data_IF_591005631526
#
_entry.id   IF_591005631526
#
_cell.length_a   1.000
_cell.length_b   1.000
_cell.length_c   1.000
_cell.angle_alpha   90.00
_cell.angle_beta   90.00
_cell.angle_gamma   90.00
#
_symmetry.space_group_name_H-M   'P 1'
#
loop_
_entity.id
_entity.type
_entity.pdbx_description
1 polymer ?
#
# COMPACT_ATOMS: atom_id res chain seq x y z
N UNK A 1 2.26 -1.46 4.38
CA UNK A 1 1.62 -0.37 4.94
C UNK A 1 2.44 0.03 5.71
N UNK A 2 2.86 -0.90 6.59
CA UNK A 2 4.34 0.08 8.24
C UNK A 2 5.15 0.72 7.30
N UNK A 3 5.94 -0.20 6.33
CA UNK A 3 6.86 0.42 6.20
C UNK A 3 6.77 1.85 5.28
N UNK A 4 5.39 2.24 4.54
CA UNK A 4 5.07 3.05 3.86
C UNK A 4 4.48 4.24 4.22
N UNK A 5 3.13 3.88 4.45
CA UNK A 5 2.30 4.62 4.67
C UNK A 5 2.30 5.06 6.20
N UNK A 6 2.38 4.14 6.99
CA UNK A 6 2.80 4.80 8.39
C UNK A 6 3.89 5.86 8.47
N UNK A 7 4.72 5.00 8.00
CA UNK A 7 6.09 5.86 8.25
C UNK A 7 6.02 7.47 7.46
N UNK A 8 5.17 7.45 6.44
CA UNK A 8 4.96 9.52 6.15
C UNK A 8 3.73 10.04 6.85
N UNK A 9 2.96 8.91 7.78
CA UNK A 9 2.07 9.67 8.68
C UNK A 9 2.65 10.04 10.10
N UNK A 10 3.82 9.40 10.33
CA UNK A 10 4.65 9.27 11.48
C UNK A 10 5.25 10.84 11.64
N UNK A 11 6.21 10.89 10.17
CA UNK A 11 6.38 12.50 9.85
C UNK A 11 5.94 13.31 9.71
N UNK A 12 4.63 13.04 9.45
CA UNK A 12 3.90 14.21 9.16
C UNK A 12 3.41 14.97 11.00
N UNK A 13 3.55 13.62 11.72
CA UNK A 13 3.09 14.13 13.58
C UNK A 13 4.17 14.87 14.00
N UNK A 14 5.40 14.02 13.77
CA UNK A 14 6.84 14.29 14.24
C UNK A 14 6.81 15.99 13.78
N UNK A 15 6.61 16.39 12.73
CA UNK A 15 6.87 17.36 12.49
C UNK A 15 6.19 18.25 12.40
N UNK A 16 4.50 18.76 12.51
CA UNK A 16 3.80 19.32 12.56
C UNK A 16 3.00 19.39 14.51
N UNK A 17 3.63 18.03 15.01
CA UNK A 17 2.91 17.86 16.39
C UNK A 17 1.29 17.86 16.28
N UNK A 18 0.87 17.70 14.74
CA UNK A 18 -0.93 17.65 14.64
C UNK A 18 -1.31 16.23 14.92
N UNK A 19 -1.87 16.45 16.09
CA UNK A 19 -2.25 15.09 17.41
C UNK A 19 -4.10 14.84 16.53
N UNK A 20 -4.07 15.19 15.16
CA UNK A 20 -5.39 15.18 14.71
C UNK A 20 -6.03 14.05 13.78
N UNK A 21 -4.38 13.54 13.52
CA UNK A 21 -4.19 12.50 12.72
C UNK A 21 -3.38 11.14 13.47
N UNK A 22 -4.28 10.01 12.73
CA UNK A 22 -3.55 9.06 13.32
C UNK A 22 -3.88 7.83 12.75
N UNK A 23 -3.24 6.69 12.47
CA UNK A 23 -3.89 5.14 11.98
C UNK A 23 -4.23 4.24 12.79
N UNK A 24 -5.50 4.30 12.44
CA UNK A 24 -6.22 2.79 12.92
C UNK A 24 -6.17 1.80 12.02
N UNK A 25 -5.11 0.68 12.19
CA UNK A 25 -4.96 -0.25 11.93
C UNK A 25 -5.59 -1.87 11.79
N UNK A 26 -6.47 -2.25 10.24
CA UNK A 26 -7.27 -3.05 10.68
C UNK A 26 -6.69 -4.42 9.48
N UNK A 27 -6.52 -5.73 10.49
CA UNK A 27 -6.50 -6.79 9.86
C UNK A 27 -7.15 -7.45 9.42
N UNK A 28 -7.54 -7.56 8.12
CA UNK A 28 -8.32 -8.75 7.22
C UNK A 28 -8.12 -9.88 7.47
N UNK A 29 -6.62 -10.76 7.29
CA UNK A 29 -6.45 -12.27 7.56
C UNK A 29 -5.97 -12.93 8.56
N UNK A 30 -6.91 -14.23 9.03
CA UNK A 30 -7.00 -14.81 10.29
C UNK A 30 -5.24 -14.72 10.23
N UNK A 31 -4.33 -15.54 8.90
CA UNK A 31 -2.75 -16.12 9.25
C UNK A 31 -1.77 -15.38 9.98
N UNK A 32 -2.18 -13.60 9.90
CA UNK A 32 -1.43 -12.43 10.23
C UNK A 32 -1.44 -12.09 11.70
N UNK A 33 -3.19 -12.83 12.06
CA UNK A 33 -3.59 -12.30 13.42
C UNK A 33 -2.17 -12.13 14.79
N UNK A 34 -1.72 -13.48 14.74
CA UNK A 34 -0.54 -13.49 15.74
C UNK A 34 0.42 -12.23 15.71
N UNK A 35 0.86 -11.82 14.19
CA UNK A 35 1.92 -11.01 14.11
C UNK A 35 1.00 -9.44 14.97
N UNK A 36 -0.47 -9.28 14.45
CA UNK A 36 -1.02 -8.09 14.38
C UNK A 36 -1.41 -8.09 16.27
N UNK A 37 -0.89 -9.27 16.81
CA UNK A 37 -1.52 -9.26 18.51
C UNK A 37 -0.26 -8.85 19.11
N UNK A 38 0.99 -9.21 18.18
CA UNK A 38 2.06 -8.50 19.28
C UNK A 38 2.41 -7.12 18.83
N UNK A 39 1.95 -6.58 17.77
CA UNK A 39 1.83 -5.16 17.61
C UNK A 39 0.98 -4.07 18.21
N UNK A 40 -0.05 -4.84 18.55
CA UNK A 40 -1.20 -4.78 19.78
C UNK A 40 -1.00 -4.28 20.75
N UNK A 41 -0.12 -5.32 21.67
CA UNK A 41 0.85 -5.00 22.73
C UNK A 41 2.02 -4.42 23.02
N UNK A 42 2.42 -3.07 21.81
CA UNK A 42 2.92 -2.42 21.89
C UNK A 42 2.25 -1.24 21.39
N UNK A 43 1.82 -1.32 21.08
CA UNK A 43 0.10 0.28 21.13
C UNK A 43 0.82 0.44 19.82
N UNK A 44 0.55 -0.15 18.79
CA UNK A 44 1.33 0.18 17.30
C UNK A 44 2.76 0.56 17.06
N UNK A 45 3.22 0.87 18.28
CA UNK A 45 4.50 0.84 17.77
C UNK A 45 5.74 -0.25 17.66
N UNK A 46 6.71 0.36 16.37
CA UNK A 46 7.65 -0.58 16.22
C UNK A 46 8.98 0.06 15.77
N UNK A 47 10.39 -0.34 15.66
CA UNK A 47 10.99 -0.22 14.73
C UNK A 47 11.24 -0.03 13.50
N UNK A 48 11.56 1.05 12.70
CA UNK A 48 11.48 1.00 11.22
C UNK A 48 13.12 1.11 10.73
N UNK A 49 13.90 -0.17 10.67
CA UNK A 49 14.98 0.13 9.66
C UNK A 49 15.42 0.11 8.39
N UNK A 50 16.19 1.18 8.57
CA UNK A 50 16.44 1.48 6.99
C UNK A 50 17.87 1.24 6.41
N UNK A 51 18.12 0.60 5.38
CA UNK A 51 19.68 0.48 5.35
C UNK A 51 19.94 1.06 3.80
N UNK A 52 21.17 2.09 3.38
CA UNK A 52 21.19 2.12 2.52
C UNK A 52 22.19 1.68 1.37
N UNK A 53 22.49 1.56 0.27
CA UNK A 53 23.39 1.31 -0.54
C UNK A 53 24.88 1.12 -0.09
N UNK A 54 25.38 2.25 0.51
CA UNK A 54 26.47 1.95 1.39
C UNK A 54 26.67 1.48 2.69
N UNK A 55 25.62 0.70 3.26
CA UNK A 55 25.73 0.40 4.65
C UNK A 55 25.14 1.33 5.42
N UNK A 56 24.54 2.41 5.37
CA UNK A 56 24.33 2.86 6.14
C UNK A 56 23.39 3.08 6.82
N UNK A 57 22.78 2.48 8.50
CA UNK A 57 21.47 2.14 8.93
C UNK A 57 21.40 3.41 9.76
N UNK A 58 20.12 3.59 9.59
CA UNK A 58 18.84 4.10 10.57
C UNK A 58 17.89 4.05 10.91
N UNK A 59 17.65 4.02 12.38
CA UNK A 59 16.29 3.16 13.03
C UNK A 59 15.19 4.60 13.67
N UNK A 60 14.19 4.18 12.92
CA UNK A 60 13.53 5.13 13.34
C UNK A 60 11.76 4.19 14.12
N UNK A 61 11.32 5.16 15.42
CA UNK A 61 10.34 4.28 15.84
C UNK A 61 9.04 5.09 15.43
N UNK A 62 8.25 4.61 14.82
CA UNK A 62 6.75 4.44 14.24
C UNK A 62 5.86 4.53 15.45
N UNK A 63 5.01 5.23 15.51
CA UNK A 63 4.25 5.82 16.60
C UNK A 63 2.76 6.08 15.99
N UNK A 64 2.77 6.00 14.86
CA UNK A 64 1.42 6.65 13.93
C UNK A 64 0.29 5.38 14.53
N UNK A 65 0.32 4.53 14.28
CA UNK A 65 -0.59 3.47 14.38
C UNK A 65 -1.17 3.76 16.04
N UNK A 66 -2.38 4.56 16.19
CA UNK A 66 -2.86 4.47 17.38
C UNK A 66 -4.05 3.22 18.02
N UNK A 67 -4.51 2.91 16.58
CA UNK A 67 -5.61 1.45 17.30
C UNK A 67 -4.95 0.68 16.57
N UNK A 68 -6.09 -0.75 16.59
CA UNK A 68 -5.39 -2.11 15.89
C UNK A 68 -6.85 -3.22 16.12
N UNK A 69 -7.58 -3.25 15.03
CA UNK A 69 -8.70 -4.14 15.09
C UNK A 69 -8.54 -5.32 14.27
N UNK A 70 -8.02 -7.05 14.75
CA UNK A 70 -8.46 -7.87 13.93
C UNK A 70 -9.98 -8.18 12.90
N UNK A 71 -10.39 -7.77 12.13
CA UNK A 71 -11.42 -8.01 12.08
C UNK A 71 -11.63 -9.71 11.58
N UNK A 72 -10.94 -10.14 11.50
CA UNK A 72 -11.10 -11.80 11.58
C UNK A 72 -11.36 -12.87 12.43
N UNK A 73 -11.21 -11.91 13.53
CA UNK A 73 -11.76 -12.10 15.27
C UNK A 73 -13.15 -11.41 15.69
N UNK A 74 -13.28 -9.57 15.73
CA UNK A 74 -13.90 -8.80 15.48
C UNK A 74 -14.56 -7.93 14.43
N UNK A 75 -15.70 -8.56 13.77
CA UNK A 75 -15.74 -8.36 12.48
C UNK A 75 -16.50 -6.90 12.74
N UNK A 76 -17.74 -6.50 14.17
CA UNK A 76 -18.06 -6.11 14.35
C UNK A 76 -17.82 -4.46 14.42
N UNK A 77 -16.37 -4.70 15.69
CA UNK A 77 -15.90 -3.63 15.47
C UNK A 77 -15.21 -2.73 14.07
N UNK A 78 -14.50 -4.03 14.16
CA UNK A 78 -13.46 -3.23 12.57
C UNK A 78 -14.73 -2.35 11.47
N UNK A 79 -15.95 -3.11 11.40
CA UNK A 79 -16.72 -2.29 10.19
C UNK A 79 -17.52 -1.23 10.65
N UNK A 80 -17.37 -1.01 11.98
CA UNK A 80 -17.80 0.07 12.38
C UNK A 80 -16.48 1.39 12.65
N UNK A 81 -15.40 1.02 12.21
CA UNK A 81 -14.53 1.79 12.68
C UNK A 81 -14.67 2.72 11.22
N UNK A 82 -15.21 2.27 10.27
CA UNK A 82 -15.72 3.17 8.78
C UNK A 82 -16.86 4.19 9.69
N UNK A 83 -17.73 3.63 10.43
CA UNK A 83 -18.59 4.66 10.63
C UNK A 83 -18.46 5.96 12.03
N UNK A 84 -16.99 5.77 12.00
CA UNK A 84 -16.73 6.73 13.02
C UNK A 84 -16.48 8.51 12.13
N UNK A 85 -17.02 9.39 12.33
CA UNK A 85 -16.92 10.27 11.39
C UNK A 85 -15.45 11.07 11.08
N UNK A 86 -14.71 10.37 11.91
CA UNK A 86 -13.06 11.06 12.07
C UNK A 86 -12.19 10.57 11.24
N UNK A 87 -13.08 9.65 10.24
CA UNK A 87 -12.12 8.46 9.74
C UNK A 87 -12.44 9.00 8.27
N UNK A 88 -11.65 9.56 7.27
CA UNK A 88 -11.91 10.37 6.59
C UNK A 88 -11.32 9.90 5.03
N UNK A 89 -10.27 8.87 5.15
CA UNK A 89 -9.47 8.25 4.18
C UNK A 89 -8.83 6.52 4.53
N UNK A 90 -9.47 6.06 4.05
CA UNK A 90 -8.87 4.10 4.09
C UNK A 90 -7.85 3.88 2.72
N UNK A 91 -6.54 3.63 3.71
CA UNK A 91 -5.72 3.44 2.75
C UNK A 91 -5.44 1.68 3.03
N UNK A 92 -5.30 1.20 1.60
CA UNK A 92 -5.38 -0.90 1.48
C UNK A 92 -4.19 -1.24 1.09
N UNK A 93 -3.43 -2.47 1.30
CA UNK A 93 -2.41 -2.72 0.89
C UNK A 93 -2.67 -4.28 1.10
N UNK A 94 -3.74 -5.24 0.15
CA UNK A 94 -3.88 -6.28 0.15
C UNK A 94 -3.61 -7.32 -1.03
N UNK A 95 -2.62 -6.88 -1.66
CA UNK A 95 -1.44 -7.59 -2.54
C UNK A 95 -2.60 -7.96 -3.63
N UNK A 96 -1.82 -7.30 -4.77
CA UNK A 96 -2.51 -8.28 -6.34
C UNK A 96 -3.61 -9.39 -6.21
N UNK A 97 -3.10 -10.39 -5.39
CA UNK A 97 -3.45 -11.55 -5.62
C UNK A 97 -5.24 -11.29 -3.87
N UNK A 98 -4.67 -10.50 -3.06
CA UNK A 98 -6.50 -10.11 -2.53
C UNK A 98 -7.33 -9.93 -3.49
N UNK A 99 -6.92 -9.04 -4.60
CA UNK A 99 -8.16 -8.01 -5.30
C UNK A 99 -8.81 -9.10 -6.08
N UNK A 100 -7.99 -10.35 -6.33
CA UNK A 100 -9.12 -11.57 -7.01
C UNK A 100 -9.44 -10.95 -8.66
N UNK A 101 -8.57 -10.16 -9.44
CA UNK A 101 -8.93 -9.79 -10.57
C UNK A 101 -8.47 -10.67 -11.72
N UNK A 102 -8.79 -11.07 -12.65
CA UNK A 102 -8.77 -11.71 -13.96
C UNK A 102 -7.24 -10.72 -14.94
N UNK A 103 -7.23 -10.97 -16.10
CA UNK A 103 -6.45 -10.70 -17.02
C UNK A 103 -6.89 -9.34 -17.72
N UNK A 104 -8.01 -8.78 -17.54
CA UNK A 104 -8.60 -7.29 -17.72
C UNK A 104 -8.76 -6.91 -16.71
N UNK A 105 -8.09 -6.89 -15.38
CA UNK A 105 -8.33 -6.00 -14.18
C UNK A 105 -9.79 -5.76 -13.52
N UNK A 106 -10.49 -7.16 -14.06
CA UNK A 106 -12.17 -6.64 -13.65
C UNK A 106 -11.67 -8.10 -12.49
N UNK A 107 -12.96 -7.86 -11.77
CA UNK A 107 -13.51 -9.00 -10.55
C UNK A 107 -13.98 -10.04 -10.92
N UNK A 108 -12.94 -11.08 -10.52
CA UNK A 108 -12.83 -12.42 -11.40
C UNK A 108 -14.30 -13.24 -10.73
N UNK A 109 -15.74 -12.84 -11.17
CA UNK A 109 -16.98 -13.35 -10.53
C UNK A 109 -16.88 -15.24 -10.60
N UNK A 110 -16.10 -15.68 -11.47
CA UNK A 110 -15.91 -17.26 -11.45
C UNK A 110 -15.59 -17.93 -10.28
N UNK A 111 -14.76 -17.62 -8.96
CA UNK A 111 -13.83 -17.74 -8.19
C UNK A 111 -14.63 -18.16 -7.13
N UNK A 112 -14.29 -19.68 -6.46
CA UNK A 112 -15.50 -19.93 -5.54
C UNK A 112 -15.29 -19.02 -4.34
N UNK A 113 -14.55 -19.08 -3.52
CA UNK A 113 -14.42 -17.32 -2.62
C UNK A 113 -15.14 -16.32 -3.02
N UNK A 114 -15.06 -15.92 -4.23
CA UNK A 114 -15.74 -15.00 -4.83
C UNK A 114 -17.46 -15.22 -4.18
N UNK A 115 -17.89 -16.13 -5.29
CA UNK A 115 -18.94 -16.96 -5.11
C UNK A 115 -19.66 -16.64 -3.37
N UNK A 116 -18.85 -17.25 -2.38
CA UNK A 116 -18.96 -18.07 -1.27
C UNK A 116 -18.97 -16.58 -0.49
N UNK A 117 -18.38 -15.53 -0.57
CA UNK A 117 -18.32 -14.00 -0.38
C UNK A 117 -20.20 -13.48 -0.88
N UNK A 118 -20.27 -13.49 -1.92
CA UNK A 118 -21.14 -12.55 -2.41
C UNK A 118 -22.20 -13.45 -2.05
N UNK A 119 -22.50 -14.98 -1.82
CA UNK A 119 -23.74 -15.63 -1.00
C UNK A 119 -23.78 -15.88 0.35
N UNK A 120 -22.73 -15.17 1.41
CA UNK A 120 -22.85 -14.97 2.81
C UNK A 120 -22.34 -16.24 3.33
N UNK A 121 -21.97 -16.83 2.75
CA UNK A 121 -21.13 -18.28 3.10
C UNK A 121 -19.87 -18.37 3.86
N UNK A 122 -18.74 -16.91 3.28
CA UNK A 122 -18.33 -16.57 3.63
C UNK A 122 -18.09 -15.23 3.58
N UNK A 123 -16.81 -14.37 4.90
CA UNK A 123 -16.73 -13.04 5.14
C UNK A 123 -15.44 -12.83 5.13
N UNK A 124 -14.69 -13.10 4.53
CA UNK A 124 -13.24 -13.09 4.45
C UNK A 124 -12.06 -12.31 3.52
N UNK A 125 -12.81 -11.69 2.66
CA UNK A 125 -12.41 -10.69 1.50
C UNK A 125 -12.57 -9.34 1.60
N UNK A 126 -11.57 -8.35 0.89
CA UNK A 126 -11.57 -6.82 1.04
C UNK A 126 -12.78 -6.42 0.99
N UNK A 127 -13.81 -7.01 -0.17
CA UNK A 127 -14.76 -6.42 -0.89
C UNK A 127 -16.24 -6.86 0.18
N UNK A 128 -15.70 -7.96 0.94
CA UNK A 128 -17.26 -8.13 1.88
C UNK A 128 -16.59 -7.35 2.93
N UNK A 129 -15.41 -7.10 3.72
CA UNK A 129 -15.50 -5.97 4.42
C UNK A 129 -15.91 -4.75 4.18
N UNK A 130 -15.21 -3.98 3.19
CA UNK A 130 -16.07 -2.44 2.60
C UNK A 130 -17.43 -2.66 2.07
N UNK A 131 -18.44 -3.80 2.10
CA UNK A 131 -19.75 -3.47 1.50
C UNK A 131 -20.03 -4.04 3.27
N UNK A 132 -19.34 -4.35 3.64
CA UNK A 132 -20.33 -4.26 5.51
C UNK A 132 -20.02 -2.97 6.29
N UNK A 133 -18.69 -2.17 6.34
CA UNK A 133 -18.77 -0.87 6.41
C UNK A 133 -18.77 -0.32 5.95
N UNK A 134 -19.03 -0.15 4.83
CA UNK A 134 -19.63 1.37 4.09
C UNK A 134 -20.93 0.93 4.17
N UNK A 135 -21.78 0.25 4.38
CA UNK A 135 -22.84 -0.02 4.61
C UNK A 135 -23.62 0.58 5.70
N UNK A 136 -22.84 0.32 6.48
CA UNK A 136 -23.44 0.75 8.13
C UNK A 136 -22.82 2.12 8.23
N UNK A 137 -21.63 2.39 7.58
CA UNK A 137 -21.13 4.15 7.35
C UNK A 137 -22.56 5.24 6.62
N UNK A 138 -23.05 4.63 5.73
CA UNK A 138 -23.94 4.77 4.95
C UNK A 138 -24.76 4.99 5.87
N UNK A 139 -25.78 4.08 6.99
CA UNK A 139 -26.99 4.14 7.66
C UNK A 139 -26.42 4.69 8.36
N UNK A 140 -25.73 4.64 9.56
CA UNK A 140 -25.47 5.85 10.80
C UNK A 140 -25.16 6.84 10.37
N UNK A 141 -24.09 7.85 9.37
CA UNK A 141 -23.69 8.91 9.40
C UNK A 141 -23.50 9.48 8.11
N UNK A 142 -23.58 8.63 6.97
CA UNK A 142 -24.13 9.12 6.15
C UNK A 142 -23.33 10.42 5.25
N UNK A 143 -21.69 9.66 5.78
CA UNK A 143 -20.67 11.32 5.40
C UNK A 143 -19.48 10.29 4.49
N UNK A 144 -19.43 11.00 3.66
CA UNK A 144 -18.41 11.03 2.61
C UNK A 144 -16.93 10.27 2.94
N UNK A 145 -15.91 9.32 2.29
CA UNK A 145 -15.05 8.90 2.21
C UNK A 145 -13.87 9.07 0.93
N UNK A 146 -12.72 8.30 1.52
CA UNK A 146 -11.60 8.37 0.18
C UNK A 146 -11.39 6.83 0.37
N UNK A 147 -11.59 6.54 -0.97
CA UNK A 147 -10.44 4.80 -0.96
C UNK A 147 -9.13 4.93 -1.38
N UNK A 148 -8.13 4.86 -1.04
CA UNK A 148 -7.04 4.98 -1.62
C UNK A 148 -6.37 3.07 -2.21
N UNK A 149 -6.26 2.77 -2.60
CA UNK A 149 -5.52 1.66 -2.87
C UNK A 149 -4.19 2.05 -3.00
N UNK A 150 -3.32 1.18 -2.11
CA UNK A 150 -1.72 1.68 -2.43
C UNK A 150 -0.63 0.06 -2.80
N UNK A 151 -1.32 -0.78 -3.52
CA UNK A 151 -0.48 -2.01 -4.53
C UNK A 151 -0.32 -1.58 -5.85
N UNK A 152 1.00 -2.18 -6.24
CA UNK A 152 1.18 -2.12 -7.09
C UNK A 152 0.78 -2.48 -8.31
N UNK A 153 -0.43 -1.82 -8.70
CA UNK A 153 -1.42 -2.45 -9.92
C UNK A 153 -1.69 -0.99 -10.54
N UNK A 154 -1.61 -0.78 -11.93
CA UNK A 154 -2.20 0.13 -12.73
C UNK A 154 -3.25 0.60 -12.45
N UNK A 155 -3.35 2.01 -12.58
CA UNK A 155 -4.68 2.45 -12.28
C UNK A 155 -5.31 2.07 -10.98
N UNK A 156 -4.88 1.81 -10.09
CA UNK A 156 -5.24 1.27 -8.33
C UNK A 156 -6.86 1.53 -8.06
N UNK A 157 -6.61 3.11 -8.15
CA UNK A 157 -7.75 3.58 -7.75
C UNK A 157 -9.18 2.90 -8.77
N UNK A 158 -9.28 3.21 -9.78
CA UNK A 158 -9.91 3.05 -10.92
C UNK A 158 -10.13 1.29 -11.09
N UNK A 159 -9.21 0.24 -10.96
CA UNK A 159 -9.61 -0.82 -10.58
C UNK A 159 -10.16 -1.42 -9.46
N UNK A 160 -9.67 -0.81 -8.34
CA UNK A 160 -10.74 -1.15 -6.83
C UNK A 160 -12.18 -0.58 -7.09
N UNK A 161 -12.47 0.63 -7.64
CA UNK A 161 -13.83 1.57 -7.96
C UNK A 161 -14.65 0.20 -8.82
N UNK A 162 -14.09 -0.45 -9.59
CA UNK A 162 -15.08 -0.94 -10.64
C UNK A 162 -15.04 -2.31 -10.17
N UNK A 163 -14.00 -3.06 -9.33
CA UNK A 163 -14.11 -4.06 -8.43
C UNK A 163 -15.07 -4.71 -7.94
N UNK A 164 -15.12 -3.25 -6.40
CA UNK A 164 -15.96 -3.02 -5.55
C UNK A 164 -17.35 -3.01 -6.38
N UNK A 165 -17.61 -2.28 -7.51
CA UNK A 165 -18.62 -1.72 -7.69
C UNK A 165 -19.44 -3.47 -8.79
N UNK A 166 -18.86 -4.12 -9.20
CA UNK A 166 -19.18 -5.10 -10.12
C UNK A 166 -19.46 -6.40 -8.79
N UNK A 167 -18.64 -6.92 -7.39
CA UNK A 167 -19.03 -7.29 -6.09
C UNK A 167 -20.32 -6.69 -5.79
N UNK A 168 -20.51 -5.57 -5.38
CA UNK A 168 -21.78 -4.93 -5.03
C UNK A 168 -23.34 -5.06 -5.79
N UNK A 169 -22.76 -4.66 -7.02
CA UNK A 169 -24.00 -5.29 -8.27
C UNK A 169 -24.15 -7.06 -8.30
N UNK A 170 -23.41 -7.75 -7.85
CA UNK A 170 -22.83 -9.23 -7.92
C UNK A 170 -23.95 -9.80 -6.20
N UNK A 171 -23.86 -8.95 -5.31
CA UNK A 171 -24.11 -9.35 -4.31
C UNK A 171 -26.21 -8.41 -4.46
N UNK A 172 -26.56 -7.76 -5.31
CA UNK A 172 -27.59 -7.18 -5.41
C UNK A 172 -27.70 -5.83 -3.96
N UNK A 173 -26.66 -5.05 -4.15
CA UNK A 173 -26.69 -3.85 -2.86
C UNK A 173 -26.66 -2.74 -3.79
N UNK A 174 -27.81 -3.08 -4.36
CA UNK A 174 -27.89 -1.64 -5.27
C UNK A 174 -28.39 0.12 -4.85
N UNK A 175 -28.44 0.23 -3.75
CA UNK A 175 -28.90 1.32 -2.69
C UNK A 175 -27.16 1.67 -2.34
N UNK A 176 -26.46 0.85 -2.17
CA UNK A 176 -25.06 1.09 -1.19
C UNK A 176 -24.20 1.25 -2.45
N UNK A 177 -24.57 1.16 -3.81
CA UNK A 177 -23.61 0.58 -5.22
C UNK A 177 -23.86 2.55 -5.57
N UNK A 178 -25.43 3.24 -5.54
CA UNK A 178 -25.73 4.64 -5.75
C UNK A 178 -25.24 5.39 -4.69
N UNK A 179 -24.86 5.25 -3.68
CA UNK A 179 -24.73 5.44 -2.38
C UNK A 179 -23.15 5.48 -2.71
N UNK A 180 -22.30 5.07 -2.85
CA UNK A 180 -20.60 4.81 -2.95
C UNK A 180 -20.28 6.11 -4.50
N UNK A 181 -20.83 5.71 -5.39
CA UNK A 181 -21.14 6.87 -6.94
C UNK A 181 -21.24 8.42 -6.07
N UNK A 182 -21.63 8.42 -5.07
CA UNK A 182 -21.50 9.91 -4.73
C UNK A 182 -21.34 10.45 -3.51
N UNK A 183 -20.49 9.40 -3.28
CA UNK A 183 -19.98 9.83 -1.21
C UNK A 183 -18.53 9.23 -0.96
N UNK A 184 -17.96 8.44 -2.16
CA UNK A 184 -16.33 7.75 -2.03
C UNK A 184 -16.00 8.52 -3.31
N UNK A 185 -14.80 8.64 -3.12
CA UNK A 185 -13.20 8.65 -4.41
C UNK A 185 -12.76 7.84 -3.73
N UNK A 186 -11.89 7.34 -5.24
CA UNK A 186 -11.26 6.09 -5.45
C UNK A 186 -9.83 6.78 -6.18
N UNK A 187 -9.44 7.83 -5.91
CA UNK A 187 -8.04 7.69 -6.33
C UNK A 187 -6.75 7.10 -6.40
N UNK A 188 -6.22 7.32 -7.75
CA UNK A 188 -5.15 6.17 -8.00
C UNK A 188 -3.57 6.81 -7.01
N UNK A 189 -2.60 5.65 -6.90
CA UNK A 189 -1.60 6.46 -6.38
C UNK A 189 -0.59 5.06 -6.54
N UNK A 190 0.75 5.85 -7.17
CA UNK A 190 2.05 5.56 -7.17
C UNK A 190 2.81 4.87 -5.81
N UNK A 191 3.15 3.98 -5.26
CA UNK A 191 3.54 3.46 -4.00
C UNK A 191 5.01 2.73 -4.30
N UNK A 192 6.80 3.65 -3.97
CA UNK A 192 7.70 2.84 -4.32
C UNK A 192 8.17 2.34 -2.95
N UNK A 193 8.64 1.74 -2.57
CA UNK A 193 9.58 1.08 -1.26
C UNK A 193 10.29 -0.24 -1.70
N UNK A 194 11.64 -0.67 -1.65
CA UNK A 194 11.91 -1.99 -1.49
C UNK A 194 11.72 -2.35 0.42
N UNK A 195 10.82 -3.22 0.57
CA UNK A 195 10.77 -3.58 2.41
C UNK A 195 10.93 -5.14 2.10
N UNK A 196 11.96 -5.56 2.35
CA UNK A 196 12.05 -7.27 2.08
C UNK A 196 11.51 -7.64 3.32
N UNK A 197 11.49 -9.07 3.52
CA UNK A 197 11.52 -9.88 4.80
C UNK A 197 12.15 -9.58 5.86
N UNK A 198 11.06 -9.17 6.83
CA UNK A 198 12.16 -8.64 7.91
C UNK A 198 13.17 -10.31 8.50
N UNK A 199 14.73 -10.20 8.62
CA UNK A 199 15.39 -11.04 8.82
C UNK A 199 14.96 -11.05 10.21
N UNK A 200 15.93 -12.53 10.59
CA UNK A 200 15.26 -12.73 12.28
C UNK A 200 15.93 -12.11 13.05
N UNK A 201 17.45 -11.65 12.26
CA UNK A 201 18.39 -11.21 13.38
C UNK A 201 18.04 -9.53 13.78
N UNK A 202 17.31 -9.10 12.91
CA UNK A 202 16.66 -7.65 13.30
C UNK A 202 15.77 -7.61 14.46
N UNK A 203 15.57 -8.72 14.67
CA UNK A 203 14.54 -8.85 16.44
C UNK A 203 15.59 -8.77 17.36
N UNK A 204 16.59 -9.30 17.29
CA UNK A 204 17.23 -9.57 18.19
C UNK A 204 18.58 -8.24 18.40
N UNK A 205 18.32 -7.56 17.71
CA UNK A 205 19.17 -6.07 17.07
C UNK A 205 18.42 -5.27 18.03
N UNK A 206 17.14 -5.36 17.55
CA UNK A 206 15.88 -4.39 18.15
C UNK A 206 16.14 -4.29 19.88
N UNK A 207 16.05 -5.76 20.09
CA UNK A 207 15.69 -5.95 21.48
C UNK A 207 16.98 -5.56 22.41
N UNK A 208 18.57 -5.52 21.79
CA UNK A 208 19.82 -4.93 22.38
C UNK A 208 19.36 -3.73 22.13
N UNK A 209 19.25 -2.69 21.09
CA UNK A 209 19.76 -1.33 21.34
C UNK A 209 18.49 -0.66 21.98
N UNK A 210 17.70 -1.20 21.95
CA UNK A 210 16.23 -0.75 22.10
C UNK A 210 15.57 -0.79 23.40
N UNK A 211 15.78 -1.97 24.44
CA UNK A 211 15.33 -2.63 25.15
C UNK A 211 13.72 -2.73 24.73
N UNK A 212 13.17 -3.27 23.38
CA UNK A 212 12.34 -3.58 22.76
C UNK A 212 11.80 -4.69 22.48
N UNK A 213 10.93 -5.98 23.44
CA UNK A 213 10.91 -7.15 22.35
C UNK A 213 10.30 -7.09 21.66
N UNK A 214 10.71 -7.57 20.16
CA UNK A 214 9.89 -6.78 19.30
C UNK A 214 9.82 -7.48 17.91
N UNK A 215 8.72 -8.52 18.00
CA UNK A 215 8.59 -9.29 16.43
C UNK A 215 7.54 -8.45 15.66
N UNK A 216 7.94 -6.98 15.80
CA UNK A 216 7.29 -5.73 15.08
C UNK A 216 8.31 -5.35 13.82
N UNK A 217 9.37 -5.59 14.16
CA UNK A 217 10.78 -4.48 13.30
C UNK A 217 10.13 -4.62 12.19
N UNK A 218 10.20 -3.50 11.12
CA UNK A 218 10.16 -3.66 9.49
C UNK A 218 11.61 -3.07 9.11
N UNK A 219 12.01 -3.19 8.06
CA UNK A 219 13.29 -3.14 7.33
C UNK A 219 12.68 -2.89 6.04
N UNK A 220 13.44 -1.31 5.68
CA UNK A 220 13.55 -1.22 4.59
C UNK A 220 14.48 -0.31 3.59
N UNK A 221 14.38 0.05 2.57
CA UNK A 221 15.61 0.83 1.88
C UNK A 221 15.57 2.56 2.22
N UNK A 222 16.33 3.24 2.69
CA UNK A 222 15.97 4.73 2.60
C UNK A 222 15.03 5.28 1.72
N UNK A 223 14.95 4.80 0.58
CA UNK A 223 14.24 5.48 -0.48
C UNK A 223 12.27 5.22 -0.29
N UNK A 224 11.89 6.67 -0.66
CA UNK A 224 10.10 5.86 -0.26
C UNK A 224 9.92 7.24 -1.42
N UNK A 225 8.64 6.40 -1.94
CA UNK A 225 7.87 7.51 -2.66
C UNK A 225 6.14 7.40 -2.76
N UNK A 226 5.39 8.73 -2.74
CA UNK A 226 4.11 8.12 -3.00
C UNK A 226 3.74 9.46 -3.68
N UNK A 227 3.20 9.00 -4.65
CA UNK A 227 2.66 10.15 -5.58
C UNK A 227 0.92 9.60 -5.42
N UNK A 228 -0.10 10.68 -5.48
CA UNK A 228 -1.14 10.40 -5.30
C UNK A 228 -2.42 11.60 -6.17
N UNK A 229 -3.23 11.03 -6.51
CA UNK A 229 -4.28 11.97 -7.48
C UNK A 229 -5.27 12.74 -6.61
N UNK A 230 -4.92 14.39 -6.45
CA UNK A 230 -5.65 15.00 -5.80
C UNK A 230 -7.30 14.89 -5.93
N UNK A 231 -7.77 13.65 -5.93
CA UNK A 231 -9.35 13.67 -6.09
C UNK A 231 -9.55 12.74 -4.86
N UNK A 232 -9.60 13.62 -3.43
CA UNK A 232 -10.23 13.46 -2.16
C UNK A 232 -11.48 14.29 -2.07
N UNK A 233 -12.38 13.04 -1.71
CA UNK A 233 -13.78 13.96 -1.66
C UNK A 233 -14.09 14.29 0.08
N UNK A 234 -13.19 14.51 0.89
CA UNK A 234 -12.80 15.07 2.30
C UNK A 234 -11.68 15.94 2.65
N UNK A 235 -11.59 16.17 3.59
CA UNK A 235 -9.91 16.50 4.41
C UNK A 235 -8.59 15.47 4.36
N UNK A 236 -7.67 15.35 4.00
CA UNK A 236 -6.72 15.01 4.52
C UNK A 236 -5.65 15.59 5.15
N UNK A 237 -4.78 14.57 5.73
CA UNK A 237 -3.51 15.62 6.63
C UNK A 237 -2.77 16.18 5.00
N UNK A 238 -1.73 17.22 5.32
CA UNK A 238 -1.06 17.87 4.48
C UNK A 238 0.09 17.27 4.14
N UNK A 239 -0.10 15.76 3.72
CA UNK A 239 0.91 14.57 3.06
C UNK A 239 2.57 15.39 2.02
N UNK A 240 1.66 16.98 1.45
CA UNK A 240 2.80 17.36 0.70
C UNK A 240 4.33 17.81 1.61
N UNK A 241 4.05 18.39 3.12
CA UNK A 241 4.80 18.74 3.38
C UNK A 241 5.48 18.18 3.88
N UNK A 242 5.40 16.06 4.26
CA UNK A 242 6.38 15.42 4.35
C UNK A 242 6.71 14.35 3.02
N UNK A 243 6.61 14.99 1.86
CA UNK A 243 7.24 14.29 0.40
C UNK A 243 6.41 13.65 0.29
N UNK A 244 4.60 13.92 0.52
CA UNK A 244 3.84 12.88 -0.72
C UNK A 244 4.04 13.89 -1.59
N UNK A 245 3.72 13.26 -2.99
CA UNK A 245 3.01 14.12 -4.63
C UNK A 245 1.86 14.30 -4.77
N UNK A 246 1.35 15.51 -4.49
CA UNK A 246 -0.42 15.32 -5.24
C UNK A 246 -0.34 15.78 -6.56
N UNK A 247 -0.75 15.04 -7.88
CA UNK A 247 -0.91 15.05 -8.80
C UNK A 247 -1.83 15.24 -9.67
N UNK A 248 -2.82 15.69 -10.68
CA UNK A 248 -3.99 15.56 -11.68
C UNK A 248 -4.20 14.37 -11.98
N UNK A 249 -3.01 13.48 -12.14
CA UNK A 249 -2.87 12.24 -13.27
C UNK A 249 -1.94 11.22 -12.38
N UNK A 250 -1.53 10.30 -12.02
CA UNK A 250 -0.83 9.23 -11.94
C UNK A 250 -0.35 8.86 -13.15
N UNK A 251 -1.18 8.63 -14.32
CA UNK A 251 -0.63 8.19 -14.98
C UNK A 251 0.82 8.25 -15.92
N UNK A 252 1.49 8.95 -15.92
CA UNK A 252 2.75 9.30 -16.26
C UNK A 252 3.75 8.69 -15.23
N UNK A 253 3.71 9.29 -14.11
CA UNK A 253 3.97 8.42 -13.04
C UNK A 253 4.28 6.94 -12.67
N UNK A 254 3.18 6.08 -13.09
CA UNK A 254 3.11 5.02 -13.30
C UNK A 254 3.89 4.09 -14.45
N UNK A 255 3.86 4.92 -15.49
CA UNK A 255 4.35 4.49 -16.52
C UNK A 255 5.63 4.81 -16.74
N UNK A 256 6.70 5.82 -16.52
CA UNK A 256 7.92 5.60 -15.67
C UNK A 256 8.25 4.74 -14.68
N UNK A 257 7.78 4.30 -14.28
CA UNK A 257 8.19 3.48 -12.86
C UNK A 257 8.51 2.15 -13.41
N UNK A 258 6.96 1.87 -14.07
CA UNK A 258 6.74 0.08 -14.72
C UNK A 258 8.03 0.19 -15.71
N UNK A 259 8.46 0.89 -16.76
CA UNK A 259 9.37 1.19 -17.77
C UNK A 259 10.73 1.46 -17.23
N UNK A 260 10.85 2.11 -16.34
CA UNK A 260 12.36 2.72 -15.92
C UNK A 260 12.84 1.83 -14.91
N UNK A 261 12.16 1.24 -13.72
CA UNK A 261 12.57 0.90 -12.22
C UNK A 261 12.06 -0.64 -12.59
N UNK A 262 10.59 -0.90 -12.70
CA UNK A 262 10.51 -2.24 -12.67
C UNK A 262 11.16 -3.31 -14.12
N UNK A 263 11.07 -2.65 -14.99
CA UNK A 263 11.46 -3.34 -16.33
C UNK A 263 13.07 -3.51 -16.45
N UNK A 264 14.04 -2.07 -15.80
CA UNK A 264 15.00 -2.79 -15.79
C UNK A 264 15.82 -4.05 -14.46
N UNK A 265 14.45 -3.82 -13.34
CA UNK A 265 14.58 -4.64 -12.53
C UNK A 265 14.56 -6.18 -13.48
N UNK A 266 13.82 -6.58 -14.15
CA UNK A 266 13.01 -7.72 -14.79
C UNK A 266 14.45 -7.89 -15.62
N UNK A 267 14.97 -7.21 -16.77
CA UNK A 267 16.12 -7.27 -17.50
C UNK A 267 16.89 -7.45 -16.52
N UNK A 268 17.52 -6.60 -15.35
CA UNK A 268 18.47 -7.02 -14.70
C UNK A 268 18.72 -8.34 -14.16
N UNK A 269 18.03 -9.01 -14.07
CA UNK A 269 17.18 -10.54 -13.12
C UNK A 269 17.68 -11.48 -14.51
N UNK A 270 17.09 -11.11 -15.66
CA UNK A 270 17.70 -12.54 -16.75
C UNK A 270 18.80 -12.30 -16.91
N UNK A 271 19.39 -11.13 -17.53
CA UNK A 271 21.16 -11.23 -17.79
C UNK A 271 21.44 -11.25 -16.50
N UNK A 272 21.79 -11.23 -15.58
CA UNK A 272 22.64 -11.49 -14.49
C UNK A 272 22.41 -12.83 -14.42
N UNK A 273 21.63 -13.71 -14.01
CA UNK A 273 21.01 -15.40 -14.14
C UNK A 273 21.76 -15.80 -15.24
N UNK A 274 21.69 -15.49 -16.76
CA UNK A 274 22.33 -15.79 -17.34
C UNK A 274 24.03 -15.71 -17.60
N UNK A 275 24.55 -14.54 -16.89
CA UNK A 275 25.87 -14.76 -15.98
C UNK A 275 26.27 -15.67 -15.14
N UNK A 276 24.82 -16.45 -14.33
CA UNK A 276 25.29 -17.15 -13.42
C UNK A 276 25.23 -16.27 -12.17
N UNK A 277 25.21 -15.17 -11.88
CA UNK A 277 24.81 -14.24 -10.84
C UNK A 277 23.80 -14.98 -10.27
N UNK A 278 23.79 -14.75 -8.78
CA UNK A 278 22.44 -15.26 -7.84
C UNK A 278 21.58 -14.43 -7.17
N UNK A 279 22.38 -13.21 -7.08
CA UNK A 279 21.46 -11.77 -6.71
C UNK A 279 21.68 -10.89 -7.09
N UNK A 280 20.63 -9.62 -7.17
CA UNK A 280 20.41 -8.51 -8.10
C UNK A 280 21.80 -7.74 -7.83
N UNK A 281 22.48 -7.57 -6.42
CA UNK A 281 23.52 -6.88 -6.22
C UNK A 281 25.14 -7.29 -6.72
N UNK A 282 25.03 -8.56 -7.07
CA UNK A 282 25.77 -9.29 -8.16
C UNK A 282 25.78 -8.78 -9.45
N UNK A 283 24.98 -9.04 -9.79
CA UNK A 283 24.73 -8.31 -11.64
C UNK A 283 24.63 -6.97 -11.78
N UNK A 284 24.54 -5.95 -10.82
CA UNK A 284 24.60 -4.69 -10.72
C UNK A 284 25.99 -4.08 -10.88
N UNK A 285 26.52 -4.80 -9.91
CA UNK A 285 28.13 -4.18 -9.72
C UNK A 285 29.06 -5.28 -11.21
N UNK A 286 28.56 -5.94 -11.81
CA UNK A 286 29.04 -6.07 -12.90
C UNK A 286 28.92 -4.67 -14.01
N UNK A 287 30.26 -4.01 -13.76
CA UNK A 287 30.09 -3.07 -14.82
C UNK A 287 29.67 -3.18 -16.22
N UNK A 288 29.89 -4.06 -17.33
CA UNK A 288 29.22 -4.45 -18.40
C UNK A 288 27.75 -4.84 -18.54
N UNK A 289 27.30 -5.00 -17.32
CA UNK A 289 26.00 -5.09 -17.42
C UNK A 289 25.02 -3.75 -16.63
N UNK A 290 25.51 -3.00 -15.80
CA UNK A 290 25.25 -1.83 -15.45
C UNK A 290 25.82 -0.52 -16.58
N UNK A 291 26.73 -0.76 -17.40
CA UNK A 291 26.87 0.17 -19.00
C UNK A 291 25.89 -0.26 -19.91
N UNK A 292 25.33 -1.96 -20.11
CA UNK A 292 24.36 -1.75 -21.28
C UNK A 292 23.12 -1.75 -20.86
N UNK A 293 22.92 -1.71 -19.39
CA UNK A 293 21.38 -1.24 -18.83
C UNK A 293 21.31 -0.17 -18.87
N UNK A 294 22.34 0.78 -18.53
CA UNK A 294 22.57 2.36 -18.77
C UNK A 294 22.08 2.39 -20.25
N UNK A 295 22.76 2.15 -21.09
CA UNK A 295 22.32 1.86 -22.81
C UNK A 295 21.29 1.51 -22.89
N UNK A 296 20.72 0.68 -22.58
CA UNK A 296 18.73 0.51 -22.77
C UNK A 296 18.44 1.63 -22.64
N UNK A 297 18.62 1.68 -20.69
CA UNK A 297 17.38 2.87 -20.45
C UNK A 297 17.67 4.35 -21.61
N UNK A 298 18.72 4.89 -21.89
CA UNK A 298 19.34 5.99 -22.47
C UNK A 298 18.33 5.90 -23.97
N UNK A 299 18.48 4.53 -24.61
CA UNK A 299 18.29 4.40 -26.26
C UNK A 299 16.93 3.88 -26.39
N UNK A 300 16.55 3.47 -25.41
CA UNK A 300 15.23 2.77 -25.90
C UNK A 300 14.23 3.26 -24.87
N UNK A 301 14.51 2.70 -23.80
CA UNK A 301 13.38 3.28 -23.08
C UNK A 301 12.67 4.53 -22.66
N UNK A 302 13.53 5.44 -22.38
CA UNK A 302 13.37 7.06 -22.54
C UNK A 302 13.33 7.90 -23.41
N UNK A 303 13.57 6.85 -24.77
CA UNK A 303 12.71 7.95 -25.88
C UNK A 303 11.34 7.07 -26.10
N UNK A 304 11.01 5.77 -25.64
CA UNK A 304 9.77 5.41 -25.54
C UNK A 304 8.67 5.80 -24.99
N UNK A 305 9.53 6.85 -23.48
CA UNK A 305 8.04 7.06 -23.14
C UNK A 305 7.84 8.26 -23.49
N UNK A 306 6.20 8.27 -23.55
CA UNK A 306 4.96 9.63 -24.09
C UNK A 306 5.39 10.70 -23.28
N UNK A 307 5.34 10.40 -21.42
CA UNK A 307 5.16 11.16 -20.70
C UNK A 307 6.33 11.40 -19.95
N UNK A 308 7.13 12.59 -19.75
CA UNK A 308 8.31 13.08 -18.54
C UNK A 308 7.86 13.42 -17.64
N UNK A 309 7.47 12.46 -16.62
CA UNK A 309 6.89 13.63 -15.03
C UNK A 309 7.87 13.90 -14.66
N UNK A 310 9.25 13.96 -14.63
CA UNK A 310 10.18 14.42 -13.91
C UNK A 310 11.47 14.95 -15.01
N UNK A 311 12.12 15.70 -14.28
CA UNK A 311 13.34 15.76 -15.21
C UNK A 311 14.36 15.35 -15.33
N UNK A 312 14.86 14.54 -16.36
CA UNK A 312 15.63 13.71 -16.58
C UNK A 312 17.77 13.55 -16.20
N UNK A 313 17.28 14.99 -16.04
CA UNK A 313 19.22 15.45 -15.45
C UNK A 313 18.76 16.04 -13.79
N UNK A 314 17.66 15.33 -13.33
CA UNK A 314 17.40 14.80 -11.47
C UNK A 314 17.75 13.40 -11.77
#
# INVERSE_FOLDING_TARGET
HRAHQANYINEYLNTFNDLNWGICGINLRKEDSKKFDNLKLKKGKYILKTISTSGEEEYKEINSIIELIDWSRNKEEAEDALSNPDVKLVTMTVTESGYYINEKNKLNLNLEIIKNNIEGKENSIIYSYLMAALKKRMMSINKKITLLCCDNIRENGVMLQDCLKQYLSASKEYELLEWIENNVSFPSCVVDRITPRTPEFLKSEIMEKFNLDNNCGVMAEPFIQWIIEDDFINERPRLEEVGVKFVDDVFPYEEAKIRILNGAHVALSYFGALKGYTTYDEAISDKNLEQYFFEIQQKEILPALVHKPFNLEE
#
